data_IF_449316942305
#
_entry.id   IF_449316942305
#
_cell.length_a   1.000
_cell.length_b   1.000
_cell.length_c   1.000
_cell.angle_alpha   90.00
_cell.angle_beta   90.00
_cell.angle_gamma   90.00
#
_symmetry.space_group_name_H-M   'P 1'
#
loop_
_entity.id
_entity.type
_entity.pdbx_description
1 polymer ?
#
# COMPACT_ATOMS: atom_id res chain seq x y z
N UNK A 1 -20.72 20.16 -17.22
CA UNK A 1 -21.04 18.48 -16.19
C UNK A 1 -19.81 18.16 -15.02
N UNK A 2 -20.39 19.60 -14.01
CA UNK A 2 -19.57 19.79 -12.97
C UNK A 2 -19.40 18.49 -11.73
N UNK A 3 -20.57 17.60 -11.69
CA UNK A 3 -20.75 16.76 -11.01
C UNK A 3 -20.72 15.03 -11.12
N UNK A 4 -19.95 14.89 -11.94
CA UNK A 4 -20.11 13.18 -12.91
C UNK A 4 -21.27 12.80 -13.57
N UNK A 5 -22.52 13.33 -13.41
CA UNK A 5 -23.86 12.91 -14.60
C UNK A 5 -24.13 11.78 -14.74
N UNK A 6 -24.59 10.94 -15.83
CA UNK A 6 -24.98 9.80 -15.98
C UNK A 6 -23.93 9.30 -16.17
N UNK A 7 -22.56 9.51 -16.29
CA UNK A 7 -21.12 8.19 -16.15
C UNK A 7 -21.01 8.21 -14.85
N UNK A 8 -21.44 8.81 -13.60
CA UNK A 8 -20.71 8.36 -12.33
C UNK A 8 -22.48 7.45 -11.87
N UNK A 9 -23.87 8.56 -12.56
CA UNK A 9 -25.00 7.78 -11.41
C UNK A 9 -25.71 7.07 -12.60
N UNK A 10 -25.57 7.00 -13.60
CA UNK A 10 -26.31 6.21 -14.71
C UNK A 10 -27.40 7.25 -14.71
N UNK A 11 -28.68 6.72 -15.49
CA UNK A 11 -29.83 7.40 -15.76
C UNK A 11 -30.73 6.99 -14.64
N UNK A 12 -31.70 8.02 -14.26
CA UNK A 12 -33.14 7.80 -13.39
C UNK A 12 -33.74 6.58 -13.53
N UNK A 13 -34.32 5.39 -12.34
CA UNK A 13 -35.15 4.43 -12.49
C UNK A 13 -36.03 4.46 -11.89
N UNK A 14 -36.41 5.79 -11.16
CA UNK A 14 -37.57 5.68 -10.43
C UNK A 14 -38.33 7.76 -10.86
N UNK A 15 -38.98 7.57 -10.14
CA UNK A 15 -39.55 9.14 -10.25
C UNK A 15 -39.35 9.78 -8.63
N UNK A 16 -39.05 10.90 -7.99
CA UNK A 16 -39.30 11.66 -7.35
C UNK A 16 -40.41 10.73 -6.19
N UNK A 17 -40.16 10.15 -4.87
CA UNK A 17 -40.75 9.75 -4.23
C UNK A 17 -40.62 9.81 -2.21
N UNK A 18 -41.49 9.90 -1.75
CA UNK A 18 -41.25 10.44 -0.46
C UNK A 18 -41.03 9.25 0.34
N UNK A 19 -39.84 9.08 0.77
CA UNK A 19 -39.23 8.12 1.82
C UNK A 19 -38.74 8.56 3.16
N UNK A 20 -38.92 8.02 4.12
CA UNK A 20 -38.39 8.48 5.44
C UNK A 20 -38.09 9.60 5.66
N UNK A 21 -39.26 10.54 5.65
CA UNK A 21 -40.05 11.77 5.65
C UNK A 21 -39.18 12.45 4.58
N UNK A 22 -38.07 12.08 3.42
CA UNK A 22 -37.35 12.62 2.97
C UNK A 22 -38.05 12.82 1.13
N UNK A 23 -37.40 13.43 0.19
CA UNK A 23 -37.86 13.42 -1.26
C UNK A 23 -36.59 12.55 -1.51
N UNK A 24 -36.55 11.52 -2.29
CA UNK A 24 -35.69 10.77 -2.36
C UNK A 24 -36.08 10.07 -3.97
N UNK A 25 -34.83 9.72 -4.89
CA UNK A 25 -34.75 9.65 -6.07
C UNK A 25 -33.67 8.18 -6.35
N UNK A 26 -34.43 7.44 -7.24
CA UNK A 26 -33.02 6.37 -7.42
C UNK A 26 -32.64 6.56 -8.92
N UNK A 27 -31.17 6.64 -8.80
CA UNK A 27 -30.60 6.39 -10.38
C UNK A 27 -29.93 4.93 -10.23
N UNK A 28 -29.69 4.27 -11.57
CA UNK A 28 -29.08 2.75 -11.70
C UNK A 28 -27.70 2.82 -10.82
N UNK A 29 -27.05 3.58 -10.50
CA UNK A 29 -25.78 3.33 -9.31
C UNK A 29 -25.81 4.79 -8.11
N UNK A 30 -26.75 4.93 -7.88
CA UNK A 30 -26.97 6.46 -6.87
C UNK A 30 -28.65 6.51 -6.25
N UNK A 31 -28.77 6.62 -5.24
CA UNK A 31 -29.85 7.26 -4.42
C UNK A 31 -29.59 8.67 -3.79
N UNK A 32 -30.49 9.87 -4.46
CA UNK A 32 -30.37 11.22 -3.99
C UNK A 32 -31.76 11.55 -2.95
N UNK A 33 -31.05 11.87 -1.90
CA UNK A 33 -32.12 13.06 -0.84
C UNK A 33 -32.30 13.92 -0.98
N UNK A 34 -33.49 14.50 -0.94
CA UNK A 34 -33.77 16.31 -0.96
C UNK A 34 -34.00 16.67 0.92
N UNK A 35 -32.56 17.76 0.78
CA UNK A 35 -32.95 18.01 2.23
C UNK A 35 -32.78 19.41 2.27
N UNK A 36 -34.26 20.01 2.42
CA UNK A 36 -34.77 21.44 2.63
C UNK A 36 -33.84 22.37 3.73
N UNK A 37 -33.94 21.95 4.44
CA UNK A 37 -32.91 21.97 5.50
C UNK A 37 -31.43 22.80 5.76
N UNK A 38 -31.25 22.60 4.30
CA UNK A 38 -29.68 22.85 3.88
C UNK A 38 -29.74 24.42 3.03
N UNK A 39 -28.65 24.69 2.83
CA UNK A 39 -28.57 26.21 1.92
C UNK A 39 -28.97 25.80 0.28
N UNK A 40 -29.46 26.42 -0.10
CA UNK A 40 -29.88 27.16 -1.83
C UNK A 40 -28.83 26.07 -2.53
N UNK A 41 -28.99 25.21 -3.38
CA UNK A 41 -27.82 24.50 -4.05
C UNK A 41 -26.83 23.50 -3.40
N UNK A 42 -26.98 23.22 -2.49
CA UNK A 42 -26.73 21.91 -1.28
C UNK A 42 -28.16 21.08 -0.56
N UNK A 43 -29.11 21.23 -1.05
CA UNK A 43 -30.04 20.78 -0.93
C UNK A 43 -30.61 19.13 -1.87
N UNK A 44 -29.10 18.62 -1.93
CA UNK A 44 -29.42 17.46 -3.13
C UNK A 44 -28.37 16.71 -2.50
N UNK A 45 -28.30 15.59 -1.57
CA UNK A 45 -27.01 14.73 -1.19
C UNK A 45 -26.93 12.74 -1.98
N UNK A 46 -26.15 12.48 -2.09
CA UNK A 46 -26.42 10.79 -1.90
C UNK A 46 -26.45 10.25 -0.56
N UNK A 47 -27.22 9.23 -0.49
CA UNK A 47 -27.76 8.76 0.54
C UNK A 47 -26.71 7.59 0.64
N UNK A 48 -26.21 7.55 2.33
CA UNK A 48 -25.18 6.81 2.48
C UNK A 48 -25.92 5.54 2.92
N UNK A 49 -25.78 4.40 1.23
CA UNK A 49 -26.74 3.60 1.40
C UNK A 49 -26.11 2.41 1.99
N UNK A 50 -25.02 2.23 2.48
CA UNK A 50 -24.05 1.67 3.05
C UNK A 50 -24.08 1.62 4.63
N UNK A 51 -24.54 2.94 5.30
CA UNK A 51 -24.73 3.22 6.84
C UNK A 51 -26.63 2.72 6.92
N UNK A 52 -27.15 2.82 5.96
CA UNK A 52 -28.58 2.87 5.76
C UNK A 52 -28.98 1.03 5.39
N UNK A 53 -27.88 0.28 4.78
CA UNK A 53 -28.40 -1.20 4.82
C UNK A 53 -27.64 -2.02 6.24
N UNK A 54 -26.73 -1.15 6.76
CA UNK A 54 -26.04 -1.93 7.42
C UNK A 54 -27.31 -1.50 9.26
N UNK A 55 -27.54 -0.86 9.22
CA UNK A 55 -29.34 -0.25 10.33
C UNK A 55 -30.05 -0.78 9.78
N UNK A 56 -30.77 -0.84 8.82
CA UNK A 56 -32.26 -2.00 8.20
C UNK A 56 -32.20 -3.13 8.64
N UNK A 57 -30.76 -3.94 8.28
CA UNK A 57 -30.52 -5.21 8.35
C UNK A 57 -29.82 -5.57 9.72
N UNK A 58 -29.89 -4.50 10.83
CA UNK A 58 -29.52 -4.70 12.16
C UNK A 58 -27.83 -5.55 12.73
N UNK A 59 -27.09 -5.39 11.15
CA UNK A 59 -25.81 -5.86 11.49
C UNK A 59 -24.75 -5.78 12.27
N UNK A 60 -24.45 -6.69 12.81
CA UNK A 60 -23.23 -7.01 14.18
C UNK A 60 -22.27 -5.89 14.31
N UNK A 61 -22.44 -4.85 15.02
CA UNK A 61 -21.45 -3.47 15.62
C UNK A 61 -20.36 -4.19 15.44
N UNK A 62 -19.94 -5.24 15.78
CA UNK A 62 -18.53 -5.68 15.61
C UNK A 62 -17.95 -5.82 13.82
N UNK A 63 -18.41 -5.55 12.93
CA UNK A 63 -18.00 -5.88 11.94
C UNK A 63 -17.74 -4.47 11.40
N UNK A 64 -18.38 -3.31 11.99
CA UNK A 64 -17.41 -2.04 11.60
C UNK A 64 -16.15 -1.91 11.94
N UNK A 65 -15.73 -2.74 13.66
CA UNK A 65 -14.40 -2.72 14.28
C UNK A 65 -13.67 -3.55 13.09
N UNK A 66 -12.42 -2.26 13.11
CA UNK A 66 -11.58 -2.81 12.04
C UNK A 66 -10.36 -4.16 12.55
N UNK A 67 -10.88 -5.18 12.75
CA UNK A 67 -10.10 -6.28 13.34
C UNK A 67 -8.81 -6.49 12.74
N UNK A 68 -8.59 -6.17 11.74
CA UNK A 68 -7.56 -6.48 11.15
C UNK A 68 -8.27 -7.34 9.65
N UNK A 69 -9.15 -7.69 10.02
CA UNK A 69 -10.15 -8.80 8.80
C UNK A 69 -10.43 -7.75 7.46
N UNK A 70 -10.33 -6.30 7.29
CA UNK A 70 -10.25 -5.77 6.07
C UNK A 70 -9.18 -6.46 5.30
N UNK A 71 -9.47 -6.83 3.95
CA UNK A 71 -8.22 -7.38 3.16
C UNK A 71 -7.27 -6.05 2.80
N UNK A 72 -6.11 -6.31 3.23
CA UNK A 72 -5.52 -4.93 3.31
C UNK A 72 -4.70 -4.72 1.93
N UNK A 73 -5.67 -4.26 1.16
CA UNK A 73 -5.38 -3.70 -0.36
C UNK A 73 -4.32 -2.93 -0.28
N UNK A 74 -2.99 -3.45 -1.36
CA UNK A 74 -1.76 -2.94 -1.49
C UNK A 74 -1.83 -2.22 -2.86
N UNK A 75 -1.41 -1.20 -2.54
CA UNK A 75 -1.81 -0.14 -3.75
C UNK A 75 -0.45 0.76 -4.20
N UNK A 76 0.40 -0.07 -3.30
CA UNK A 76 2.25 1.00 -4.11
C UNK A 76 2.43 0.02 -2.53
N UNK A 77 3.93 -0.65 -2.91
CA UNK A 77 5.05 -0.71 -2.11
C UNK A 77 6.41 0.59 -1.41
N UNK A 78 6.42 0.74 -0.48
CA UNK A 78 7.44 1.20 0.33
C UNK A 78 8.92 0.30 1.27
N UNK A 79 9.96 0.52 -0.11
CA UNK A 79 11.28 -0.22 0.67
C UNK A 79 11.94 0.66 1.30
N UNK A 80 12.76 0.35 2.41
CA UNK A 80 14.24 1.17 2.99
C UNK A 80 15.56 -0.10 3.60
N UNK A 81 16.45 0.17 3.05
CA UNK A 81 17.53 -0.51 3.22
C UNK A 81 18.68 -0.40 4.30
N UNK A 82 19.22 -1.11 5.29
CA UNK A 82 20.01 -0.86 6.21
C UNK A 82 20.91 -2.07 5.98
N UNK A 83 22.61 -1.67 6.46
CA UNK A 83 23.69 -2.10 6.44
C UNK A 83 23.97 -2.35 8.12
N UNK A 84 24.14 -3.33 8.23
CA UNK A 84 24.73 -3.53 10.11
C UNK A 84 25.78 -3.21 9.91
N UNK A 85 26.63 -2.57 9.70
CA UNK A 85 28.04 -2.36 9.64
C UNK A 85 27.88 -0.94 8.63
N UNK A 86 28.76 0.17 8.86
CA UNK A 86 28.70 1.50 7.65
C UNK A 86 30.30 1.02 7.30
N UNK A 87 31.13 0.20 7.92
CA UNK A 87 32.70 -0.07 7.16
C UNK A 87 32.88 -1.35 7.66
N UNK A 88 33.53 -1.95 6.58
CA UNK A 88 34.47 -3.55 6.79
C UNK A 88 35.43 -3.42 6.14
N UNK A 89 36.08 -4.41 6.32
CA UNK A 89 37.68 -4.72 5.38
C UNK A 89 37.04 -4.98 3.96
N UNK A 90 38.14 -5.04 3.51
CA UNK A 90 38.04 -5.65 1.84
C UNK A 90 37.31 -6.94 1.88
N UNK A 91 37.51 -7.98 2.60
CA UNK A 91 36.69 -9.21 2.58
C UNK A 91 36.05 -9.55 4.31
N UNK A 92 34.54 -10.72 3.80
CA UNK A 92 33.86 -11.01 5.21
C UNK A 92 32.29 -11.59 4.72
N UNK A 93 31.61 -11.10 5.41
CA UNK A 93 30.46 -11.18 5.44
C UNK A 93 29.54 -9.76 6.14
N UNK A 94 28.13 -9.58 5.47
CA UNK A 94 27.58 -8.12 5.43
C UNK A 94 26.44 -8.69 5.95
N UNK A 95 25.38 -8.31 6.86
CA UNK A 95 24.04 -8.32 6.71
C UNK A 95 23.49 -6.73 6.47
N UNK A 96 22.42 -7.44 5.13
CA UNK A 96 21.45 -6.10 5.22
C UNK A 96 19.75 -5.95 5.76
N UNK A 97 19.17 -5.47 6.34
CA UNK A 97 17.93 -5.41 6.94
C UNK A 97 17.17 -4.93 6.03
N UNK A 98 16.12 -5.05 5.12
CA UNK A 98 14.85 -4.67 4.05
C UNK A 98 13.73 -4.65 4.89
N UNK A 99 12.76 -3.39 5.36
CA UNK A 99 12.07 -3.37 5.51
C UNK A 99 11.09 -2.91 4.28
N UNK A 100 9.82 -3.33 4.45
CA UNK A 100 8.85 -3.83 3.54
C UNK A 100 7.37 -3.07 3.98
N UNK A 101 7.17 -2.11 3.31
CA UNK A 101 5.70 -1.51 3.69
C UNK A 101 5.01 -1.22 2.47
N UNK A 102 3.48 -0.99 2.89
CA UNK A 102 2.09 -0.62 1.74
C UNK A 102 2.09 1.22 2.50
N UNK A 103 1.36 1.61 1.25
CA UNK A 103 1.12 3.00 1.23
C UNK A 103 0.48 3.38 2.79
N UNK A 104 -0.25 2.65 3.21
CA UNK A 104 -0.65 3.17 5.23
C UNK A 104 0.50 3.01 6.33
N UNK A 105 1.63 2.35 5.46
CA UNK A 105 2.94 2.16 6.75
C UNK A 105 2.76 0.43 7.22
N UNK A 106 1.92 0.53 6.81
CA UNK A 106 1.35 -1.39 7.69
C UNK A 106 2.66 -2.07 6.73
N UNK A 107 2.93 -3.28 7.56
CA UNK A 107 3.73 -4.35 7.18
C UNK A 107 3.52 -5.45 6.33
N UNK A 108 4.46 -5.14 4.96
CA UNK A 108 3.81 -6.46 4.07
C UNK A 108 4.50 -7.68 3.79
N UNK A 109 3.68 -8.64 4.80
CA UNK A 109 4.89 -9.99 5.32
C UNK A 109 4.87 -10.48 3.48
N UNK A 110 5.42 -11.66 3.33
CA UNK A 110 5.70 -12.22 2.11
C UNK A 110 5.99 -11.48 0.56
N UNK A 111 6.74 -10.70 1.22
CA UNK A 111 7.37 -9.73 -0.11
C UNK A 111 8.93 -10.05 -0.93
N UNK A 112 8.85 -10.82 -1.78
CA UNK A 112 10.11 -10.96 -2.39
C UNK A 112 11.39 -9.71 -2.59
N UNK A 113 12.46 -10.59 -2.04
CA UNK A 113 13.43 -9.08 -2.48
C UNK A 113 14.69 -9.82 -2.87
N UNK A 114 14.81 -8.78 -3.90
CA UNK A 114 16.76 -9.07 -5.14
C UNK A 114 16.95 -7.73 -4.72
N UNK A 115 18.60 -8.07 -4.59
CA UNK A 115 19.63 -7.63 -4.63
C UNK A 115 20.88 -7.22 -5.35
N UNK A 116 21.47 -6.57 -5.89
CA UNK A 116 22.81 -6.33 -6.83
C UNK A 116 23.54 -5.63 -5.51
N UNK A 117 24.91 -6.16 -4.85
CA UNK A 117 26.10 -5.81 -4.92
C UNK A 117 26.79 -5.45 -5.81
N UNK A 118 27.05 -4.26 -6.07
CA UNK A 118 28.12 -3.40 -6.61
C UNK A 118 29.26 -2.62 -5.78
N UNK A 119 30.63 -3.66 -6.66
CA UNK A 119 31.92 -3.48 -5.71
C UNK A 119 32.25 -2.13 -6.08
N UNK A 120 33.45 -1.71 -5.48
CA UNK A 120 34.39 -0.76 -6.30
C UNK A 120 34.92 -0.74 -7.42
N UNK A 121 35.28 -1.90 -7.84
CA UNK A 121 35.90 -2.42 -8.84
C UNK A 121 34.65 -2.31 -10.08
N UNK A 122 33.49 -2.30 -9.79
CA UNK A 122 32.34 -2.47 -10.60
C UNK A 122 31.92 -3.35 -11.18
N UNK A 123 32.84 -4.72 -10.53
CA UNK A 123 31.92 -6.12 -10.86
C UNK A 123 30.41 -5.96 -9.97
N UNK A 124 29.50 -6.56 -10.22
CA UNK A 124 27.78 -6.39 -10.19
C UNK A 124 27.46 -8.06 -9.51
N UNK A 125 27.02 -8.24 -7.90
CA UNK A 125 26.16 -9.77 -8.49
C UNK A 125 25.07 -9.02 -7.98
N UNK A 126 23.98 -9.89 -8.46
CA UNK A 126 22.48 -9.91 -8.22
C UNK A 126 22.42 -11.04 -7.94
N UNK A 127 21.94 -10.80 -6.46
CA UNK A 127 21.42 -12.09 -5.24
C UNK A 127 19.98 -11.99 -5.06
N UNK A 128 19.42 -13.15 -4.38
CA UNK A 128 18.16 -13.13 -3.95
C UNK A 128 17.65 -13.52 -2.42
N UNK A 129 17.20 -12.58 -1.90
CA UNK A 129 16.79 -13.49 -0.53
C UNK A 129 16.75 -14.26 -0.25
N UNK A 130 17.18 -15.28 0.32
CA UNK A 130 16.68 -16.93 0.63
C UNK A 130 15.40 -16.84 1.12
N UNK A 131 14.95 -15.84 2.19
CA UNK A 131 13.67 -15.88 2.75
C UNK A 131 12.55 -14.91 2.36
N UNK A 132 11.22 -14.48 2.51
CA UNK A 132 10.22 -13.62 2.37
C UNK A 132 10.54 -12.80 3.73
N UNK A 133 10.34 -11.64 3.37
CA UNK A 133 9.51 -10.79 4.44
C UNK A 133 8.86 -11.18 5.39
N UNK A 134 9.09 -11.25 6.65
CA UNK A 134 7.89 -11.73 8.08
C UNK A 134 6.78 -11.08 7.71
N UNK A 135 6.55 -11.35 9.42
CA UNK A 135 5.31 -10.90 9.69
C UNK A 135 5.39 -8.80 10.15
N UNK A 136 6.28 -8.73 10.27
CA UNK A 136 7.17 -7.33 10.38
C UNK A 136 6.85 -6.64 9.30
N UNK A 137 6.95 -7.29 7.95
CA UNK A 137 7.64 -6.79 6.97
C UNK A 137 9.06 -6.75 6.65
N UNK A 138 9.90 -7.22 7.59
CA UNK A 138 11.40 -7.07 6.88
C UNK A 138 11.43 -8.74 6.88
N UNK A 139 12.82 -8.57 6.24
CA UNK A 139 13.92 -9.47 5.80
C UNK A 139 15.57 -9.22 5.94
N UNK A 140 16.26 -10.57 7.00
CA UNK A 140 17.84 -10.31 6.86
C UNK A 140 18.21 -10.85 6.18
N UNK A 141 19.45 -10.24 5.28
CA UNK A 141 19.73 -10.81 4.21
C UNK A 141 21.60 -11.06 4.60
N UNK A 142 22.15 -12.18 4.96
CA UNK A 142 23.64 -12.06 4.64
C UNK A 142 24.04 -12.11 3.55
N UNK A 143 25.02 -11.96 3.23
CA UNK A 143 26.26 -12.49 2.47
C UNK A 143 27.72 -12.34 2.27
N UNK A 144 28.31 -12.75 1.68
CA UNK A 144 29.93 -13.05 1.47
C UNK A 144 30.57 -11.87 0.33
N UNK A 145 31.47 -10.99 0.78
CA UNK A 145 31.65 -10.28 -0.59
C UNK A 145 33.29 -10.48 -0.43
N UNK A 146 34.12 -9.88 -1.25
CA UNK A 146 35.61 -9.77 -1.48
C UNK A 146 35.45 -8.49 -2.52
N UNK A 147 36.49 -7.74 -2.33
CA UNK A 147 36.91 -6.40 -3.16
C UNK A 147 38.96 -6.58 -3.01
N UNK A 148 38.80 -5.93 -4.19
CA UNK A 148 40.31 -5.88 -3.89
C UNK A 148 41.06 -4.34 -4.15
N UNK A 149 40.17 -3.62 -3.89
CA UNK A 149 40.47 -2.42 -3.23
C UNK A 149 39.56 -1.46 -2.82
N UNK A 150 39.86 -0.40 -1.68
CA UNK A 150 38.95 0.04 -1.12
C UNK A 150 37.86 0.84 -1.58
N UNK A 151 37.02 1.47 -0.89
CA UNK A 151 35.84 1.95 -1.43
C UNK A 151 34.58 1.78 -1.00
N UNK A 152 33.60 1.95 -2.01
CA UNK A 152 32.41 2.22 -2.08
C UNK A 152 31.43 1.07 -2.27
N UNK A 153 30.96 0.21 -1.45
CA UNK A 153 29.86 -1.08 -1.69
C UNK A 153 28.93 -0.80 -2.39
N UNK A 154 27.92 -0.30 -2.93
CA UNK A 154 26.60 -0.37 -3.55
C UNK A 154 25.86 -1.38 -3.62
N UNK A 155 24.37 -1.49 -3.01
CA UNK A 155 23.58 -2.51 -2.82
C UNK A 155 22.11 -1.78 -3.14
N UNK A 156 22.24 -1.81 -4.34
CA UNK A 156 20.34 -1.61 -4.83
C UNK A 156 19.75 -3.09 -4.24
N UNK A 157 18.16 -2.41 -3.80
CA UNK A 157 17.30 -3.54 -3.73
C UNK A 157 16.07 -3.52 -4.33
N UNK A 158 15.34 -4.42 -4.88
CA UNK A 158 14.03 -4.69 -5.50
C UNK A 158 13.08 -5.48 -4.67
N UNK A 159 11.88 -4.74 -4.04
CA UNK A 159 11.04 -5.53 -3.30
C UNK A 159 9.73 -5.83 -4.51
N UNK A 160 9.70 -6.81 -3.97
CA UNK A 160 7.86 -7.12 -5.13
C UNK A 160 7.25 -7.62 -4.34
N UNK A 161 5.66 -7.44 -4.18
CA UNK A 161 4.65 -7.98 -3.74
C UNK A 161 3.57 -8.43 -4.77
N UNK A 162 3.18 -9.65 -4.71
CA UNK A 162 2.53 -9.75 -6.41
C UNK A 162 2.79 -8.99 -7.46
N UNK A 163 2.37 -8.16 -8.09
CA UNK A 163 2.38 -6.84 -9.12
C UNK A 163 3.24 -5.83 -8.93
N UNK A 164 3.44 -5.52 -7.70
CA UNK A 164 3.74 -4.06 -7.17
C UNK A 164 5.30 -4.30 -6.89
N UNK A 165 6.27 -3.16 -7.50
CA UNK A 165 7.77 -3.56 -7.22
C UNK A 165 8.12 -2.36 -6.66
N UNK A 166 9.31 -2.51 -6.27
CA UNK A 166 9.74 -0.90 -5.43
C UNK A 166 11.44 -0.96 -5.28
N UNK A 167 11.87 -0.19 -5.91
CA UNK A 167 13.65 -0.06 -5.24
C UNK A 167 14.05 0.86 -4.38
N UNK A 168 14.89 0.23 -3.70
CA UNK A 168 15.45 1.54 -2.79
C UNK A 168 17.22 0.83 -3.14
N UNK A 169 17.84 1.89 -2.25
CA UNK A 169 19.91 1.62 -2.32
C UNK A 169 20.27 1.78 -0.94
N UNK A 170 21.08 1.74 -0.14
CA UNK A 170 22.24 1.82 0.14
C UNK A 170 23.82 1.42 -0.29
N UNK A 171 24.35 1.40 0.90
CA UNK A 171 26.23 1.35 1.00
C UNK A 171 26.72 1.24 2.10
N UNK A 172 27.88 0.49 2.14
CA UNK A 172 29.27 0.64 3.44
C UNK A 172 29.97 0.76 2.18
N UNK A 173 31.60 0.92 2.93
CA UNK A 173 32.89 1.52 2.86
C UNK A 173 33.65 0.13 3.01
N UNK A 174 34.00 -0.24 2.01
CA UNK A 174 35.26 -1.43 2.42
C UNK A 174 36.41 -0.49 2.51
N UNK A 175 37.42 -0.79 3.42
CA UNK A 175 38.95 -0.21 3.40
C UNK A 175 39.63 -1.59 4.12
#
# INVERSE_FOLDING_TARGET
NAHGGVTQFGYPISNFELQDERIVQYFQRARFEWHPEHARGERVELTDLGSRYFRVHSEAPGRLLNNGDIPQTILSLHASVFTEEAVKGLEGEQTIYVLVKDQSRQAVPSAQVTFTVQLPTGVQQTLKAKDLTDGTGMVAIRFTYKSDKPGIVLIRVEAVYDSYKTHTRTFFRVR
#
